data_IF_493788988537
#
_entry.id   IF_493788988537
#
_cell.length_a   1.000
_cell.length_b   1.000
_cell.length_c   1.000
_cell.angle_alpha   90.00
_cell.angle_beta   90.00
_cell.angle_gamma   90.00
#
_symmetry.space_group_name_H-M   'P 1'
#
loop_
_entity.id
_entity.type
_entity.pdbx_description
1 polymer ?
#
# COMPACT_ATOMS: atom_id res chain seq x y z
N UNK A 1 7.56 -1.72 48.64
CA UNK A 1 8.09 -0.99 48.10
C UNK A 1 8.71 -1.97 46.30
N UNK A 2 7.73 -2.49 45.90
CA UNK A 2 8.60 -3.46 44.96
C UNK A 2 8.54 -2.73 43.36
N UNK A 3 9.81 -2.39 42.62
CA UNK A 3 10.31 -1.92 41.62
C UNK A 3 9.43 -2.61 40.72
N UNK A 4 8.55 -2.95 40.10
CA UNK A 4 8.98 -3.66 38.71
C UNK A 4 9.77 -3.63 37.89
N UNK A 5 10.22 -4.64 37.79
CA UNK A 5 10.89 -4.75 36.10
C UNK A 5 10.32 -4.56 35.09
N UNK A 6 10.09 -3.65 33.96
CA UNK A 6 9.82 -3.55 32.97
C UNK A 6 10.52 -5.10 32.06
N UNK A 7 9.68 -5.70 31.39
CA UNK A 7 10.28 -6.18 30.59
C UNK A 7 11.02 -5.46 28.98
N UNK A 8 12.07 -5.33 28.60
CA UNK A 8 12.64 -4.58 27.70
C UNK A 8 11.78 -5.16 26.37
N UNK A 9 11.21 -4.26 25.36
CA UNK A 9 10.59 -4.43 24.38
C UNK A 9 11.39 -4.86 23.06
N UNK A 10 11.97 -6.20 22.82
CA UNK A 10 12.34 -6.59 21.79
C UNK A 10 12.20 -6.08 20.11
N UNK A 11 12.04 -4.81 20.00
CA UNK A 11 11.67 -4.26 18.64
C UNK A 11 13.09 -3.81 18.47
N UNK A 12 14.10 -4.66 17.71
CA UNK A 12 15.48 -3.85 17.39
C UNK A 12 14.69 -3.64 16.11
N UNK A 13 16.19 -2.57 15.30
CA UNK A 13 15.21 -2.40 14.22
C UNK A 13 15.13 -3.42 12.84
N UNK A 14 13.77 -3.56 12.45
CA UNK A 14 13.07 -4.56 11.31
C UNK A 14 13.44 -3.90 10.58
N UNK A 15 14.50 -5.52 10.03
CA UNK A 15 15.05 -5.12 8.40
C UNK A 15 14.18 -4.93 7.29
N UNK A 16 12.81 -4.88 7.38
CA UNK A 16 11.44 -4.34 6.66
C UNK A 16 11.10 -3.53 5.79
N UNK A 17 12.62 -1.44 6.62
CA UNK A 17 12.98 -0.99 5.77
C UNK A 17 11.32 0.15 6.01
N UNK A 18 11.58 0.89 5.67
CA UNK A 18 11.09 2.16 5.82
C UNK A 18 8.75 1.81 5.53
N UNK A 19 8.05 1.61 6.69
CA UNK A 19 6.80 1.31 6.67
C UNK A 19 6.04 2.25 6.07
N UNK A 20 4.66 2.19 4.60
CA UNK A 20 3.84 3.18 4.36
C UNK A 20 2.55 2.69 4.11
N UNK A 21 1.64 3.56 3.83
CA UNK A 21 0.61 3.43 3.65
C UNK A 21 -0.17 2.88 2.37
N UNK A 22 -1.04 1.99 2.57
CA UNK A 22 -1.39 1.54 1.48
C UNK A 22 -3.10 2.55 0.81
N UNK A 23 -2.96 3.30 -0.60
CA UNK A 23 -4.00 4.33 -1.14
C UNK A 23 -4.99 3.90 -0.68
N UNK A 24 -4.91 2.46 -1.64
CA UNK A 24 -6.37 1.83 -1.19
C UNK A 24 -7.36 1.23 -0.07
N UNK A 25 -6.76 0.33 0.62
CA UNK A 25 -7.14 -0.22 1.68
C UNK A 25 -6.86 0.80 3.31
N UNK A 26 -6.02 1.47 3.22
CA UNK A 26 -5.42 2.23 4.63
C UNK A 26 -4.31 1.72 5.30
N UNK A 27 -4.22 0.62 5.01
CA UNK A 27 -3.34 -0.46 6.28
C UNK A 27 -1.86 -0.14 6.12
N UNK A 28 -1.00 -0.39 6.40
CA UNK A 28 0.32 -0.27 6.91
C UNK A 28 1.13 -1.13 6.17
N UNK A 29 2.13 -0.96 5.51
CA UNK A 29 2.88 -2.54 5.49
C UNK A 29 4.58 -2.05 5.18
N UNK A 30 5.47 -2.59 4.97
CA UNK A 30 7.08 -2.30 4.69
C UNK A 30 7.33 -2.42 3.14
N UNK A 31 7.48 -1.20 2.82
CA UNK A 31 7.30 -0.45 1.22
C UNK A 31 7.71 -1.77 0.39
N UNK A 32 8.42 -3.13 0.45
CA UNK A 32 8.83 -4.44 -0.69
C UNK A 32 7.25 -4.63 -0.49
N UNK A 33 6.33 -4.69 0.19
CA UNK A 33 5.23 -5.46 0.47
C UNK A 33 4.02 -4.56 -0.99
N UNK A 34 4.42 -3.53 -1.22
CA UNK A 34 3.75 -2.39 -1.84
C UNK A 34 4.60 -1.98 -3.18
N UNK A 35 3.75 -1.99 -4.05
CA UNK A 35 3.61 -1.81 -5.49
C UNK A 35 3.93 0.09 -5.29
N UNK A 36 4.83 0.31 -5.67
CA UNK A 36 5.22 2.26 -5.87
C UNK A 36 4.16 2.54 -7.38
N UNK A 37 3.58 3.66 -7.22
CA UNK A 37 3.12 3.98 -8.44
C UNK A 37 3.47 5.59 -8.40
N UNK A 38 3.55 5.84 -9.46
CA UNK A 38 3.76 7.35 -9.86
C UNK A 38 3.39 7.97 -10.73
N UNK A 39 3.34 9.98 -11.05
CA UNK A 39 2.96 10.60 -12.08
C UNK A 39 3.67 10.03 -13.74
N UNK A 40 3.17 9.53 -14.62
CA UNK A 40 4.22 9.37 -15.87
C UNK A 40 2.85 9.64 -16.83
N UNK A 41 3.50 9.24 -17.91
CA UNK A 41 2.64 9.44 -19.06
C UNK A 41 1.72 7.74 -20.00
N UNK A 42 0.71 8.11 -20.44
CA UNK A 42 0.71 7.24 -21.26
C UNK A 42 1.26 7.05 -22.35
N UNK A 43 0.78 6.10 -23.78
CA UNK A 43 0.85 5.47 -24.83
C UNK A 43 0.45 6.89 -25.73
N UNK A 44 -0.23 7.36 -25.13
CA UNK A 44 -0.49 8.91 -26.02
C UNK A 44 0.29 10.33 -25.49
N UNK A 45 1.05 10.16 -24.56
CA UNK A 45 1.52 11.12 -24.13
C UNK A 45 0.99 11.94 -22.73
N UNK A 46 -0.03 11.48 -22.64
CA UNK A 46 -1.07 12.11 -21.53
C UNK A 46 -1.15 12.00 -20.12
N UNK A 47 -0.42 12.53 -18.90
CA UNK A 47 -0.63 12.23 -17.91
C UNK A 47 -1.41 10.89 -17.07
N UNK A 48 -0.44 10.04 -16.88
CA UNK A 48 -1.32 8.68 -16.27
C UNK A 48 -0.42 8.43 -14.94
N UNK A 49 -1.39 7.33 -14.26
CA UNK A 49 -0.62 6.58 -13.50
C UNK A 49 0.07 5.40 -13.41
N UNK A 50 1.47 5.57 -13.44
CA UNK A 50 2.25 4.25 -13.76
C UNK A 50 3.15 3.42 -12.56
N UNK A 51 2.84 2.11 -13.11
CA UNK A 51 3.29 1.12 -11.96
C UNK A 51 4.79 1.57 -11.82
N UNK A 52 5.76 1.65 -10.33
CA UNK A 52 7.26 1.46 -10.24
C UNK A 52 7.57 0.62 -9.59
N UNK A 53 7.46 -0.62 -9.94
CA UNK A 53 7.76 -1.52 -9.45
C UNK A 53 9.57 -1.40 -8.45
N UNK A 54 9.95 -1.28 -9.12
CA UNK A 54 11.81 -0.76 -8.93
C UNK A 54 12.08 0.32 -8.35
N UNK A 55 11.07 0.69 -8.17
CA UNK A 55 10.86 2.31 -7.10
C UNK A 55 11.99 3.66 -8.25
N UNK A 56 12.26 3.16 -9.14
CA UNK A 56 13.66 4.02 -9.53
C UNK A 56 12.85 5.35 -10.12
N UNK A 57 11.74 5.48 -10.92
CA UNK A 57 11.18 6.71 -10.75
C UNK A 57 10.93 7.98 -10.34
N UNK A 58 11.69 8.99 -10.79
CA UNK A 58 11.60 10.49 -10.19
C UNK A 58 10.35 11.19 -10.17
N UNK A 59 9.91 11.68 -8.99
CA UNK A 59 8.57 12.61 -8.63
C UNK A 59 7.79 11.78 -7.50
N UNK A 60 7.44 12.07 -6.92
CA UNK A 60 5.88 12.01 -5.92
C UNK A 60 5.28 10.54 -6.34
N UNK A 61 5.23 9.43 -5.34
CA UNK A 61 5.02 8.33 -5.51
C UNK A 61 3.77 7.93 -4.45
N UNK A 62 3.10 6.75 -4.87
CA UNK A 62 1.87 6.48 -4.20
C UNK A 62 2.49 5.14 -3.94
N UNK A 63 1.48 4.15 -2.33
CA UNK A 63 2.25 3.40 -2.42
C UNK A 63 0.73 2.19 -2.52
N UNK A 64 0.39 1.02 -2.98
CA UNK A 64 -0.45 0.42 -2.84
C UNK A 64 -0.08 -1.18 -2.84
N UNK A 65 -0.72 -1.77 -1.72
CA UNK A 65 -0.76 -3.21 -2.12
C UNK A 65 -1.30 -3.66 -3.72
N UNK A 66 0.40 -4.95 -4.39
CA UNK A 66 0.17 -5.42 -5.73
C UNK A 66 -1.15 -6.19 -5.50
N UNK A 67 -2.47 -6.01 -5.50
CA UNK A 67 -3.46 -6.36 -5.43
C UNK A 67 -4.66 -5.87 -5.87
N UNK A 68 -5.43 -6.19 -6.84
CA UNK A 68 -6.61 -5.91 -7.74
C UNK A 68 -7.97 -5.28 -6.59
N UNK A 69 -7.97 -5.52 -5.24
CA UNK A 69 -8.90 -5.23 -4.69
C UNK A 69 -8.31 -3.91 -4.08
N UNK A 70 -6.86 -3.74 -3.95
CA UNK A 70 -6.61 -2.33 -3.36
C UNK A 70 -6.73 -1.12 -4.42
N UNK A 71 -6.17 -2.06 -6.15
CA UNK A 71 -6.29 -1.32 -6.80
C UNK A 71 -7.94 -0.48 -7.32
N UNK A 72 -9.11 -1.39 -7.47
CA UNK A 72 -10.25 -1.06 -7.93
C UNK A 72 -11.02 -0.11 -6.23
N UNK A 73 -10.47 -0.45 -4.60
CA UNK A 73 -10.46 0.30 -3.91
C UNK A 73 -9.84 1.94 -3.92
N UNK A 74 -8.59 2.11 -4.28
CA UNK A 74 -8.07 3.31 -4.82
C UNK A 74 -8.66 3.80 -6.12
N UNK A 75 -8.92 3.44 -7.20
CA UNK A 75 -9.70 4.40 -8.30
C UNK A 75 -10.93 4.51 -7.74
N UNK A 76 -12.04 3.64 -7.13
CA UNK A 76 -13.49 3.99 -6.75
C UNK A 76 -13.44 5.47 -5.54
N UNK A 77 -12.30 5.86 -4.94
CA UNK A 77 -11.91 6.82 -3.81
C UNK A 77 -11.18 7.91 -4.38
N UNK A 78 -10.80 7.91 -6.02
CA UNK A 78 -10.13 8.94 -6.52
C UNK A 78 -9.22 9.13 -5.81
N UNK A 79 -8.27 7.92 -5.05
CA UNK A 79 -7.16 8.13 -4.01
C UNK A 79 -5.67 8.52 -4.85
N UNK A 80 -5.53 8.21 -6.40
CA UNK A 80 -4.57 8.13 -6.82
C UNK A 80 -4.33 9.87 -6.84
N UNK A 81 -5.43 10.57 -7.88
CA UNK A 81 -4.96 12.26 -8.08
C UNK A 81 -4.91 12.94 -6.70
N UNK A 82 -5.47 12.41 -5.67
CA UNK A 82 -4.79 12.76 -4.26
C UNK A 82 -3.39 12.22 -3.79
N UNK A 83 -3.44 11.59 -3.97
CA UNK A 83 -1.76 11.18 -3.41
C UNK A 83 -0.99 11.42 -4.24
N UNK A 84 -0.79 11.63 -5.32
CA UNK A 84 0.12 12.18 -6.21
C UNK A 84 0.09 13.63 -6.24
N UNK A 85 -0.80 14.65 -5.82
CA UNK A 85 -1.45 15.40 -5.67
C UNK A 85 -1.10 16.31 -7.31
N UNK A 86 -1.73 15.24 -7.59
CA UNK A 86 -2.03 16.26 -9.20
C UNK A 86 -3.35 16.72 -9.55
N UNK A 87 -3.13 18.18 -9.80
CA UNK A 87 -4.38 18.89 -9.84
C UNK A 87 -5.66 18.61 -9.84
N UNK A 88 -6.62 19.20 -9.19
CA UNK A 88 -8.13 18.19 -8.65
C UNK A 88 -8.94 18.74 -10.02
N UNK A 89 -8.49 19.04 -11.38
CA UNK A 89 -9.05 19.07 -12.68
C UNK A 89 -8.84 18.23 -13.96
N UNK A 90 -7.80 17.59 -14.09
CA UNK A 90 -7.64 16.79 -14.68
C UNK A 90 -7.64 15.17 -14.28
N UNK A 91 -8.56 14.24 -15.32
CA UNK A 91 -8.89 13.02 -15.27
C UNK A 91 -7.43 12.28 -15.54
N UNK A 92 -6.67 12.02 -13.79
CA UNK A 92 -5.85 10.95 -13.83
C UNK A 92 -5.48 9.33 -14.62
N UNK A 93 -5.89 8.93 -15.61
CA UNK A 93 -6.01 7.57 -16.12
C UNK A 93 -5.05 6.49 -14.93
N UNK A 94 -5.40 5.57 -14.36
CA UNK A 94 -5.46 4.44 -13.40
C UNK A 94 -4.53 3.23 -13.97
N UNK A 95 -5.32 3.20 -15.56
CA UNK A 95 -5.59 1.71 -16.76
C UNK A 95 -3.76 0.95 -16.55
N UNK A 96 -2.93 1.81 -16.75
CA UNK A 96 -1.73 1.20 -16.97
C UNK A 96 -1.74 0.22 -15.52
N UNK A 97 -1.69 0.69 -14.19
CA UNK A 97 -1.39 0.47 -13.11
C UNK A 97 -2.45 -0.93 -13.13
N UNK A 98 -3.68 -1.15 -13.63
CA UNK A 98 -4.66 -2.29 -13.63
C UNK A 98 -3.91 -3.40 -14.72
N UNK A 99 -3.50 -3.26 -15.76
CA UNK A 99 -3.51 -3.64 -16.50
C UNK A 99 -1.69 -4.65 -15.78
N UNK A 100 -0.92 -3.89 -15.64
CA UNK A 100 0.09 -4.23 -14.44
C UNK A 100 0.14 -5.33 -13.53
N UNK A 101 -1.14 -5.39 -12.82
CA UNK A 101 -1.40 -6.16 -11.64
C UNK A 101 -2.22 -7.29 -12.33
N UNK A 102 -2.77 -7.14 -13.37
CA UNK A 102 -3.38 -8.47 -14.30
C UNK A 102 -2.16 -9.67 -14.74
N UNK A 103 -1.26 -8.90 -14.76
CA UNK A 103 0.22 -9.52 -15.24
C UNK A 103 1.05 -10.03 -14.71
N UNK A 104 0.88 -9.61 -13.26
CA UNK A 104 1.92 -9.94 -12.26
C UNK A 104 1.24 -10.83 -11.29
N UNK A 105 1.60 -12.15 -11.17
CA UNK A 105 0.90 -13.25 -10.16
C UNK A 105 1.55 -12.31 -8.56
N UNK A 106 0.53 -11.56 -8.15
CA UNK A 106 0.90 -11.34 -6.74
C UNK A 106 0.78 -12.48 -5.38
N UNK A 107 2.56 -12.73 -5.00
CA UNK A 107 2.54 -13.68 -3.67
C UNK A 107 1.98 -13.04 -3.05
N UNK A 108 1.05 -12.37 -2.35
CA UNK A 108 0.80 -11.58 -1.43
C UNK A 108 -0.36 -11.87 -0.73
N UNK A 109 -0.20 -13.95 -0.59
CA UNK A 109 -1.36 -14.37 0.34
C UNK A 109 -0.47 -13.68 2.36
N UNK A 110 0.28 -13.57 2.44
CA UNK A 110 0.48 -13.54 3.52
C UNK A 110 -0.16 -12.27 4.51
N UNK A 111 -0.85 -11.68 3.88
CA UNK A 111 -1.27 -10.08 4.48
C UNK A 111 -2.93 -10.52 5.16
N UNK A 112 -3.21 -11.81 4.84
CA UNK A 112 -4.88 -12.36 5.40
C UNK A 112 -4.62 -12.54 7.07
N UNK A 113 -3.64 -12.83 7.66
CA UNK A 113 -2.99 -13.15 8.89
C UNK A 113 -3.54 -11.96 10.21
N UNK A 114 -3.57 -10.38 9.95
CA UNK A 114 -3.39 -9.53 10.80
C UNK A 114 -5.14 -9.12 11.51
N UNK A 115 -5.80 -9.71 11.08
CA UNK A 115 -7.49 -9.96 11.26
C UNK A 115 -8.33 -11.19 11.91
N UNK A 116 -7.80 -12.10 11.82
CA UNK A 116 -8.25 -13.45 12.53
C UNK A 116 -7.87 -14.17 14.03
N UNK A 117 -6.82 -13.37 14.44
CA UNK A 117 -6.56 -13.81 15.79
C UNK A 117 -6.54 -13.07 17.02
N UNK A 118 -7.13 -12.14 17.51
CA UNK A 118 -8.11 -12.92 18.77
C UNK A 118 -9.14 -12.17 19.00
N UNK A 119 -10.86 -12.97 18.88
CA UNK A 119 -11.42 -13.06 19.74
C UNK A 119 -11.66 -14.38 20.69
N UNK A 120 -11.07 -14.55 21.46
CA UNK A 120 -11.20 -15.40 22.49
C UNK A 120 -12.53 -15.12 23.60
N UNK A 121 -13.78 -15.04 23.31
CA UNK A 121 -14.68 -14.65 24.15
C UNK A 121 -14.49 -16.12 25.07
N UNK A 122 -14.03 -16.22 26.25
CA UNK A 122 -13.82 -16.50 27.21
C UNK A 122 -14.54 -15.98 28.52
N UNK A 123 -15.17 -16.83 29.51
CA UNK A 123 -15.63 -16.21 30.94
C UNK A 123 -17.31 -16.11 30.22
N UNK A 124 -18.01 -16.54 30.61
CA UNK A 124 -18.67 -17.30 31.92
C UNK A 124 -18.59 -16.55 33.24
N UNK A 125 -19.69 -15.62 33.58
CA UNK A 125 -20.55 -15.63 35.30
C UNK A 125 -21.37 -15.13 35.40
#
# INVERSE_FOLDING_TARGET
MSRSVVPADPAGPSTDGPVRTCIGCRARAPRRDLLRTVVGKDDAGMPAVVPDPRGSAAGRGAHLHPTTACYELAVRRKAFPRALRHAAGGALSAGAVGEYLERVPTDTDTADQAGRTTRNWSSSS
#
